data_IF_088295795145
#
_entry.id   IF_088295795145
#
_cell.length_a   1.000
_cell.length_b   1.000
_cell.length_c   1.000
_cell.angle_alpha   90.00
_cell.angle_beta   90.00
_cell.angle_gamma   90.00
#
_symmetry.space_group_name_H-M   'P 1'
#
loop_
_entity.id
_entity.type
_entity.pdbx_description
1 polymer ?
#
# COMPACT_ATOMS: atom_id res chain seq x y z
N UNK A 1 -12.82 17.41 -4.86
CA UNK A 1 -12.02 18.08 -4.55
C UNK A 1 -10.69 17.09 -4.80
N UNK A 2 -9.83 17.89 -5.29
CA UNK A 2 -8.37 17.73 -6.25
C UNK A 2 -7.05 18.05 -4.74
N UNK A 3 -7.27 16.99 -3.62
CA UNK A 3 -6.26 17.46 -2.47
C UNK A 3 -4.94 16.92 -3.18
N UNK A 4 -4.20 18.02 -2.87
CA UNK A 4 -2.46 17.72 -2.89
C UNK A 4 -2.26 16.48 -1.78
N UNK A 5 -2.14 15.93 -2.39
CA UNK A 5 -2.47 14.14 -1.81
C UNK A 5 -0.65 14.03 -1.89
N UNK A 6 0.12 14.84 -1.15
CA UNK A 6 1.73 14.90 -1.09
C UNK A 6 1.84 15.21 0.22
N UNK A 7 2.38 14.15 1.28
CA UNK A 7 2.91 14.71 2.41
C UNK A 7 4.68 14.91 2.27
N UNK A 8 4.93 15.86 3.11
CA UNK A 8 6.37 16.17 3.61
C UNK A 8 6.93 15.47 4.74
N UNK A 9 8.25 14.51 4.45
CA UNK A 9 8.47 13.51 5.34
C UNK A 9 9.32 14.85 6.29
N UNK A 10 10.03 14.26 7.80
CA UNK A 10 10.88 15.12 8.64
C UNK A 10 12.51 15.45 7.94
N UNK A 11 13.08 14.33 6.82
CA UNK A 11 13.75 14.44 6.30
C UNK A 11 13.81 15.25 5.13
N UNK A 12 12.33 16.13 4.54
CA UNK A 12 12.60 17.52 3.70
C UNK A 12 12.24 16.20 2.25
N UNK A 13 11.86 15.19 2.23
CA UNK A 13 11.24 13.85 0.83
C UNK A 13 10.04 13.88 1.18
N UNK A 14 9.49 13.64 -0.08
CA UNK A 14 7.87 14.00 0.32
C UNK A 14 7.61 12.72 -0.53
N UNK A 15 5.96 12.11 0.33
CA UNK A 15 5.34 11.09 -0.04
C UNK A 15 3.79 11.03 -0.71
N UNK A 16 3.44 10.21 -1.62
CA UNK A 16 2.07 10.57 -2.41
C UNK A 16 1.18 9.51 -1.93
N UNK A 17 0.04 9.84 -1.48
CA UNK A 17 -1.26 9.11 -1.13
C UNK A 17 -2.20 9.10 -2.75
N UNK A 18 -1.82 7.96 -3.03
CA UNK A 18 -3.17 7.54 -4.23
C UNK A 18 -4.02 6.66 -4.12
N UNK A 19 -5.21 7.00 -4.63
CA UNK A 19 -6.17 6.41 -4.78
C UNK A 19 -6.48 5.10 -5.82
N UNK A 20 -6.09 3.51 -6.31
CA UNK A 20 -6.10 2.86 -6.55
C UNK A 20 -8.21 2.50 -7.03
N UNK A 21 -8.32 2.95 -8.81
CA UNK A 21 -9.87 2.71 -8.86
C UNK A 21 -9.76 1.36 -9.87
N UNK A 22 -8.69 1.13 -10.25
CA UNK A 22 -9.35 -0.21 -11.25
C UNK A 22 -8.37 -1.63 -10.80
N UNK A 23 -9.09 -1.88 -9.68
CA UNK A 23 -9.04 -3.45 -8.92
C UNK A 23 -9.82 -3.95 -8.30
N UNK A 24 -9.99 -4.71 -8.00
CA UNK A 24 -10.83 -6.06 -7.42
C UNK A 24 -10.98 -5.55 -6.14
N UNK A 25 -10.19 -4.55 -5.71
CA UNK A 25 -9.67 -4.71 -4.35
C UNK A 25 -10.75 -2.84 -4.09
N UNK A 26 -11.90 -2.60 -3.02
CA UNK A 26 -12.42 -1.97 -3.38
C UNK A 26 -12.03 -0.63 -1.90
N UNK A 27 -12.01 0.59 -2.13
CA UNK A 27 -11.54 1.19 -1.40
C UNK A 27 -9.64 1.41 -0.69
N UNK A 28 -9.30 1.13 -2.09
CA UNK A 28 -7.68 0.60 -1.81
C UNK A 28 -7.00 2.45 -2.04
N UNK A 29 -5.91 2.49 -1.18
CA UNK A 29 -5.24 3.66 -1.29
C UNK A 29 -3.67 3.08 -1.52
N UNK A 30 -2.90 4.23 -1.76
CA UNK A 30 -0.99 3.81 -1.79
C UNK A 30 -0.53 5.13 -1.05
N UNK A 31 -0.10 4.66 0.26
CA UNK A 31 1.15 5.85 0.23
C UNK A 31 2.52 5.31 -0.23
N UNK A 32 3.15 5.73 -1.78
CA UNK A 32 4.53 5.70 -2.34
C UNK A 32 5.18 6.86 -2.09
N UNK A 33 6.39 6.09 -2.12
CA UNK A 33 7.67 7.11 -1.33
C UNK A 33 8.21 7.15 -3.19
N UNK A 34 8.27 8.38 -3.75
CA UNK A 34 9.03 8.41 -5.33
C UNK A 34 10.20 8.10 -5.71
N UNK A 35 10.52 7.26 -6.75
CA UNK A 35 11.21 6.58 -7.26
C UNK A 35 13.33 7.32 -6.97
N UNK A 36 12.00 8.78 -8.13
CA UNK A 36 12.96 9.61 -7.81
C UNK A 36 13.71 10.32 -6.64
N UNK A 37 13.53 9.98 -5.79
CA UNK A 37 14.07 10.14 -4.18
C UNK A 37 15.07 9.34 -3.96
N UNK A 38 15.37 8.41 -4.41
CA UNK A 38 16.11 7.19 -4.10
C UNK A 38 15.20 6.54 -3.30
N UNK A 39 15.98 5.37 -2.09
CA UNK A 39 15.46 4.65 -1.57
C UNK A 39 15.38 5.62 0.05
N UNK A 40 14.26 4.97 0.65
CA UNK A 40 13.78 5.79 2.20
C UNK A 40 15.13 5.07 3.27
N UNK A 41 15.47 5.93 4.18
CA UNK A 41 16.02 5.43 5.07
C UNK A 41 15.25 4.67 5.86
N UNK A 42 15.95 4.16 7.48
CA UNK A 42 14.72 3.47 8.52
C UNK A 42 13.85 4.08 8.94
N UNK A 43 14.21 5.31 9.51
CA UNK A 43 13.58 6.42 10.14
C UNK A 43 12.75 6.97 9.00
N UNK A 44 13.13 7.32 7.77
CA UNK A 44 11.63 7.91 6.27
C UNK A 44 10.70 6.64 6.44
N UNK A 45 10.99 5.48 6.65
CA UNK A 45 10.38 4.53 6.69
C UNK A 45 9.37 4.45 8.14
N UNK A 46 9.87 4.41 8.96
CA UNK A 46 9.42 4.34 10.17
C UNK A 46 8.16 5.56 10.17
N UNK A 47 8.16 6.92 9.95
CA UNK A 47 7.77 8.22 9.58
C UNK A 47 6.54 7.75 8.44
N UNK A 48 6.49 6.96 7.23
CA UNK A 48 5.82 6.52 6.48
C UNK A 48 4.66 6.05 6.64
N UNK A 49 5.06 4.75 7.76
CA UNK A 49 4.06 3.64 8.33
C UNK A 49 2.98 4.19 9.18
N UNK A 50 4.02 5.31 10.43
CA UNK A 50 3.01 6.07 10.92
C UNK A 50 2.16 7.12 10.33
N UNK A 51 2.39 7.98 9.53
CA UNK A 51 1.55 8.71 8.46
C UNK A 51 1.05 7.89 7.82
N UNK A 52 1.02 6.62 7.33
CA UNK A 52 0.25 5.63 6.45
C UNK A 52 -1.17 5.49 7.41
N UNK A 53 -1.16 4.71 8.78
CA UNK A 53 -1.16 5.22 9.72
C UNK A 53 -3.29 5.77 10.41
N UNK A 54 -2.29 6.74 10.31
CA UNK A 54 -2.86 8.19 10.39
C UNK A 54 -3.91 8.44 9.41
N UNK A 55 -3.45 8.78 7.92
CA UNK A 55 -4.33 8.43 7.01
C UNK A 55 -4.76 7.33 6.90
N UNK A 56 -4.77 6.05 7.01
CA UNK A 56 -5.80 5.22 7.06
C UNK A 56 -6.97 5.40 8.17
N UNK A 57 -6.69 5.89 9.51
CA UNK A 57 -7.60 5.99 10.21
C UNK A 57 -8.80 7.19 9.94
N UNK A 58 -8.19 8.22 9.74
CA UNK A 58 -8.71 9.37 9.29
C UNK A 58 -9.72 9.14 8.15
N UNK A 59 -9.29 8.45 6.78
CA UNK A 59 -10.13 7.56 5.36
C UNK A 59 -11.29 6.29 6.24
N UNK A 60 -10.75 6.03 7.02
CA UNK A 60 -11.73 4.94 7.45
C UNK A 60 -12.83 5.33 8.57
N UNK A 61 -12.41 6.89 8.92
CA UNK A 61 -13.40 7.18 9.50
C UNK A 61 -14.41 7.93 8.51
N UNK A 62 -13.79 8.70 7.90
CA UNK A 62 -14.73 9.31 6.38
C UNK A 62 -15.70 8.00 6.13
N UNK A 63 -14.89 7.00 5.50
CA UNK A 63 -15.50 6.43 4.23
C UNK A 63 -16.54 5.24 4.48
N UNK A 64 -15.85 4.84 5.97
CA UNK A 64 -16.92 3.66 6.76
C UNK A 64 -17.42 3.79 7.78
N UNK A 65 -17.39 4.92 8.78
CA UNK A 65 -17.61 5.09 9.96
C UNK A 65 -17.14 5.19 11.36
N UNK A 66 -15.36 3.99 10.80
CA UNK A 66 -15.07 3.37 11.46
C UNK A 66 -13.30 3.91 11.71
N UNK A 67 -12.88 4.23 12.20
CA UNK A 67 -11.32 4.46 12.02
C UNK A 67 -10.48 3.43 12.07
N UNK A 68 -10.51 1.96 12.74
CA UNK A 68 -9.76 1.11 12.77
C UNK A 68 -10.24 0.30 11.82
N UNK A 69 -11.32 0.54 11.29
CA UNK A 69 -11.54 -0.45 9.60
C UNK A 69 -10.92 -0.22 8.43
N UNK A 70 -9.28 -0.28 8.47
CA UNK A 70 -8.59 -0.69 7.85
C UNK A 70 -7.44 -1.77 7.49
N UNK A 71 -6.90 -2.00 6.63
CA UNK A 71 -5.47 -2.99 6.73
C UNK A 71 -4.64 -2.27 5.96
N UNK A 72 -3.34 -2.27 6.73
CA UNK A 72 -2.25 -2.31 6.15
C UNK A 72 -1.32 -3.07 5.73
N UNK A 73 -1.18 -3.24 4.14
CA UNK A 73 -0.20 -4.04 3.78
C UNK A 73 1.84 -3.48 3.08
N UNK A 74 2.11 -3.95 4.08
CA UNK A 74 3.45 -3.49 4.10
C UNK A 74 4.96 -4.98 3.52
N UNK A 75 5.56 -4.52 2.37
CA UNK A 75 6.36 -5.88 1.88
C UNK A 75 7.19 -5.45 1.54
N UNK A 76 8.30 -6.00 2.43
CA UNK A 76 10.23 -5.60 2.28
C UNK A 76 10.54 -5.84 0.97
N UNK A 77 11.67 -5.85 0.44
CA UNK A 77 12.47 -5.14 -0.76
C UNK A 77 11.67 -6.38 -2.00
N UNK A 78 12.23 -7.47 -1.19
CA UNK A 78 12.51 -9.06 -2.36
C UNK A 78 10.87 -9.58 -2.36
N UNK A 79 9.81 -9.16 -1.20
CA UNK A 79 8.72 -9.63 -1.94
C UNK A 79 7.87 -8.48 -2.75
N UNK A 80 8.10 -7.35 -2.82
CA UNK A 80 6.93 -6.49 -3.63
C UNK A 80 7.85 -6.89 -5.07
N UNK A 81 6.74 -6.07 -6.10
CA UNK A 81 6.31 -6.30 -6.90
C UNK A 81 7.09 -5.00 -8.38
N UNK A 82 7.17 -4.06 -7.33
CA UNK A 82 7.63 -2.71 -7.83
C UNK A 82 8.70 -2.38 -6.95
N UNK A 83 9.76 -1.74 -7.65
CA UNK A 83 11.01 -1.42 -6.74
C UNK A 83 11.05 -0.05 -5.83
N UNK A 84 9.55 0.15 -6.16
CA UNK A 84 9.29 1.45 -5.40
C UNK A 84 9.14 1.48 -4.21
N UNK A 85 9.18 2.04 -2.75
CA UNK A 85 9.07 2.11 -1.54
C UNK A 85 7.58 2.07 -1.54
N UNK A 86 6.19 1.68 -0.93
CA UNK A 86 5.15 1.82 -0.98
C UNK A 86 4.54 0.80 0.23
N UNK A 87 3.25 2.11 0.98
CA UNK A 87 2.96 1.06 1.79
C UNK A 87 1.24 0.82 1.03
N UNK A 88 0.24 -0.36 1.13
CA UNK A 88 -0.97 -0.51 0.55
C UNK A 88 -2.18 0.06 1.64
N UNK A 89 -2.84 0.61 2.19
CA UNK A 89 -4.17 1.04 2.51
C UNK A 89 -5.25 0.31 2.11
N UNK A 90 -6.06 -0.20 2.62
CA UNK A 90 -7.05 -1.13 2.24
C UNK A 90 -8.46 -0.86 3.19
N UNK A 91 -9.74 -0.14 2.82
CA UNK A 91 -10.60 -0.18 3.93
C UNK A 91 -11.57 -0.98 3.92
N UNK A 92 -11.34 -1.95 5.48
CA UNK A 92 -12.43 -2.79 5.41
C UNK A 92 -13.29 -2.72 6.28
N UNK A 93 -14.66 -1.98 5.78
CA UNK A 93 -16.06 -2.25 6.95
C UNK A 93 -16.66 -3.61 7.52
N UNK A 94 -16.49 -4.61 7.22
CA UNK A 94 -16.74 -5.92 7.44
C UNK A 94 -15.69 -6.98 6.78
N UNK A 95 -15.88 -8.30 8.00
CA UNK A 95 -15.28 -9.69 7.60
C UNK A 95 -15.18 -10.12 6.03
N UNK A 96 -16.26 -9.75 5.18
CA UNK A 96 -16.85 -10.49 3.84
C UNK A 96 -15.81 -9.85 2.67
N UNK A 97 -15.23 -8.45 3.47
CA UNK A 97 -14.21 -7.38 2.27
C UNK A 97 -13.29 -7.91 2.74
N UNK A 98 -12.51 -8.02 3.92
CA UNK A 98 -11.47 -8.67 4.89
C UNK A 98 -10.98 -10.09 3.60
N UNK A 99 -12.33 -10.71 3.68
CA UNK A 99 -11.88 -12.26 2.81
C UNK A 99 -11.96 -12.16 1.50
N UNK A 100 -12.49 -11.15 1.03
CA UNK A 100 -12.35 -10.92 -0.71
C UNK A 100 -11.03 -10.33 -0.67
N UNK A 101 -10.64 -9.11 0.12
CA UNK A 101 -9.07 -8.42 -0.19
C UNK A 101 -8.05 -10.41 0.06
N UNK A 102 -8.33 -11.05 0.73
CA UNK A 102 -7.16 -12.67 1.28
C UNK A 102 -7.81 -12.99 -0.21
N UNK A 103 -8.97 -13.73 -0.93
CA UNK A 103 -8.72 -14.19 -2.12
C UNK A 103 -8.06 -13.65 -3.08
N UNK A 104 -8.08 -12.42 -3.16
CA UNK A 104 -7.88 -11.60 -4.35
C UNK A 104 -6.15 -11.24 -4.79
N UNK A 105 -5.91 -11.35 -3.20
CA UNK A 105 -4.45 -11.35 -3.30
C UNK A 105 -3.74 -12.59 -3.02
N UNK A 106 -4.63 -13.97 -2.61
CA UNK A 106 -3.98 -15.20 -2.94
C UNK A 106 -3.55 -15.26 -4.71
N UNK A 107 -5.01 -15.41 -5.28
CA UNK A 107 -5.36 -15.61 -6.90
C UNK A 107 -3.72 -14.65 -7.29
N UNK A 108 -3.94 -13.62 -7.16
CA UNK A 108 -2.45 -12.52 -7.99
C UNK A 108 -1.38 -13.38 -7.47
N UNK A 109 -0.88 -13.85 -6.06
CA UNK A 109 0.21 -14.69 -6.19
C UNK A 109 0.55 -16.08 -6.84
N UNK A 110 -0.51 -16.30 -6.98
CA UNK A 110 -1.36 -18.13 -7.36
C UNK A 110 -0.56 -17.72 -9.16
N UNK A 111 -1.67 -16.74 -9.49
CA UNK A 111 -1.17 -16.58 -10.79
C UNK A 111 0.24 -16.12 -11.25
N UNK A 112 1.27 -15.38 -10.34
CA UNK A 112 3.03 -14.92 -10.19
C UNK A 112 3.13 -16.56 -9.94
N UNK A 113 2.73 -17.21 -9.14
CA UNK A 113 4.14 -18.51 -9.02
C UNK A 113 4.02 -19.63 -10.29
N UNK A 114 2.99 -19.74 -10.87
CA UNK A 114 2.75 -20.27 -12.20
C UNK A 114 3.27 -19.40 -13.09
N UNK A 115 3.58 -18.34 -13.28
CA UNK A 115 4.15 -18.05 -14.75
C UNK A 115 3.37 -17.24 -15.90
N UNK A 116 2.09 -17.30 -15.06
CA UNK A 116 0.54 -16.52 -16.24
C UNK A 116 0.92 -14.67 -15.80
N UNK A 117 1.78 -14.68 -14.74
CA UNK A 117 2.07 -12.86 -14.48
C UNK A 117 3.67 -12.67 -14.20
N UNK A 118 4.05 -12.15 -15.19
CA UNK A 118 5.41 -11.98 -15.18
C UNK A 118 5.63 -10.24 -14.18
N UNK A 119 6.85 -9.97 -13.18
CA UNK A 119 6.61 -9.29 -12.24
C UNK A 119 8.26 -9.12 -12.00
N UNK A 120 8.82 -8.28 -11.73
CA UNK A 120 10.17 -7.74 -10.94
C UNK A 120 10.30 -8.42 -10.14
N UNK A 121 9.66 -9.27 -9.32
CA UNK A 121 10.34 -9.98 -8.05
C UNK A 121 11.31 -10.43 -8.38
N UNK A 122 12.39 -10.01 -7.27
CA UNK A 122 13.83 -11.16 -7.47
C UNK A 122 13.76 -12.22 -7.14
N UNK A 123 14.92 -12.55 -8.19
CA UNK A 123 14.45 -14.26 -7.71
C UNK A 123 15.83 -14.94 -6.80
N UNK A 124 15.06 -15.61 -5.78
CA UNK A 124 15.78 -16.17 -5.09
C UNK A 124 16.29 -17.32 -5.80
N UNK A 125 18.12 -17.12 -5.75
CA UNK A 125 18.83 -18.33 -6.15
C UNK A 125 18.48 -19.33 -5.36
N UNK A 126 18.27 -20.43 -6.12
CA UNK A 126 17.87 -21.85 -5.24
C UNK A 126 18.87 -22.45 -4.50
#
# INVERSE_FOLDING_TARGET
MRENNSIELSSGKHCKFLRIRRDLIPNYYILAFPKSQGEPSKEEVSEMVTLGIEYAKSIAKQFVGDSEAYTLLYSGYSARREKGWHIHIVLLGNRWKKAWLYLVLAGKNILQAIGLRKDDSPRIER
#
